data_IF_268577030266
#
_entry.id   IF_268577030266
#
_cell.length_a   1.000
_cell.length_b   1.000
_cell.length_c   1.000
_cell.angle_alpha   90.00
_cell.angle_beta   90.00
_cell.angle_gamma   90.00
#
_symmetry.space_group_name_H-M   'P 1'
#
loop_
_entity.id
_entity.type
_entity.pdbx_description
1 polymer ?
#
# COMPACT_ATOMS: atom_id res chain seq x y z
N UNK A 1 18.23 20.46 3.44
CA UNK A 1 18.69 19.21 3.03
C UNK A 1 18.20 19.06 1.82
N UNK A 2 18.44 18.39 1.16
CA UNK A 2 17.88 18.13 -0.79
C UNK A 2 17.83 16.53 -0.34
N UNK A 3 16.37 15.76 -0.66
CA UNK A 3 15.85 14.55 -0.88
C UNK A 3 16.90 14.13 -2.40
N UNK A 4 17.63 13.12 -2.29
CA UNK A 4 17.88 12.74 -3.51
C UNK A 4 16.88 12.25 -4.59
N UNK A 5 16.86 12.93 -5.98
CA UNK A 5 15.54 12.72 -6.70
C UNK A 5 15.72 10.95 -7.42
N UNK A 6 16.17 10.23 -7.25
CA UNK A 6 15.55 8.71 -6.88
C UNK A 6 14.73 8.25 -5.53
N UNK A 7 14.91 8.69 -4.49
CA UNK A 7 13.85 8.43 -3.21
C UNK A 7 12.51 8.42 -3.71
N UNK A 8 11.73 7.26 -3.05
CA UNK A 8 10.61 7.05 -3.46
C UNK A 8 9.96 8.02 -2.51
N UNK A 9 8.80 8.81 -3.29
CA UNK A 9 8.08 10.38 -2.48
C UNK A 9 6.87 9.79 -2.51
N UNK A 10 5.52 10.30 -1.92
CA UNK A 10 5.81 10.54 -0.64
C UNK A 10 6.32 9.41 0.52
N UNK A 11 7.65 9.73 1.48
CA UNK A 11 7.78 8.46 2.28
C UNK A 11 8.04 9.25 3.96
N UNK A 12 8.05 8.44 4.99
CA UNK A 12 8.37 9.17 6.33
C UNK A 12 9.74 8.53 6.05
N UNK A 13 10.92 9.28 6.99
CA UNK A 13 12.09 9.28 7.48
C UNK A 13 12.00 9.48 8.79
N UNK A 14 12.65 8.66 8.93
CA UNK A 14 13.43 9.14 10.65
C UNK A 14 15.02 9.58 10.78
N UNK A 15 14.55 10.70 11.34
CA UNK A 15 16.07 11.61 11.75
C UNK A 15 16.57 10.64 13.25
N UNK A 16 17.88 10.60 13.08
CA UNK A 16 18.35 9.69 13.77
C UNK A 16 20.09 10.79 14.19
N UNK A 17 19.59 11.52 15.61
CA UNK A 17 20.92 12.07 16.10
C UNK A 17 21.77 10.93 17.00
N UNK A 18 22.93 10.70 16.79
CA UNK A 18 24.41 10.35 16.79
C UNK A 18 25.25 11.44 17.69
N UNK A 19 25.77 11.35 19.17
CA UNK A 19 26.94 12.21 18.96
C UNK A 19 27.92 10.89 18.97
N UNK A 20 29.17 10.82 18.47
CA UNK A 20 30.40 10.19 18.36
C UNK A 20 31.40 10.37 19.23
N UNK A 21 31.77 9.53 19.85
CA UNK A 21 33.59 9.50 20.13
C UNK A 21 34.22 9.10 19.12
N UNK A 22 35.34 10.33 19.14
CA UNK A 22 36.54 10.15 17.96
C UNK A 22 37.42 8.98 18.18
N UNK A 23 37.80 8.48 19.00
CA UNK A 23 38.31 7.33 19.24
C UNK A 23 38.59 6.69 20.57
N UNK A 24 38.42 5.59 19.94
CA UNK A 24 37.83 4.62 18.86
C UNK A 24 36.34 5.28 18.50
N UNK A 25 36.26 5.35 16.83
CA UNK A 25 35.20 5.94 16.43
C UNK A 25 33.70 5.04 16.86
N UNK A 26 32.97 5.54 17.89
CA UNK A 26 31.91 5.25 18.56
C UNK A 26 30.72 5.12 18.52
N UNK A 27 29.65 5.35 18.75
CA UNK A 27 28.38 5.72 19.27
C UNK A 27 28.74 5.71 20.32
N UNK A 28 28.32 7.45 20.97
CA UNK A 28 28.22 7.81 22.52
C UNK A 28 26.87 7.09 23.25
N UNK A 29 27.33 6.09 24.09
CA UNK A 29 25.86 5.47 24.16
C UNK A 29 24.88 6.82 24.83
N UNK A 30 23.81 6.34 24.46
CA UNK A 30 22.90 7.68 25.11
C UNK A 30 21.82 6.83 25.96
N UNK A 31 21.45 7.36 27.26
CA UNK A 31 20.39 6.74 28.01
C UNK A 31 19.36 7.53 28.67
N UNK A 32 18.20 7.15 28.37
CA UNK A 32 17.35 7.90 29.71
C UNK A 32 17.29 8.42 31.00
N UNK A 33 16.61 9.20 31.24
CA UNK A 33 16.86 9.17 33.17
C UNK A 33 16.11 8.33 33.86
N UNK A 34 16.17 7.01 33.32
CA UNK A 34 16.32 5.67 34.60
C UNK A 34 17.51 5.08 34.10
N UNK A 35 18.31 5.51 33.25
CA UNK A 35 19.90 4.84 32.85
C UNK A 35 19.74 3.82 32.11
N UNK A 36 18.66 3.59 31.52
CA UNK A 36 18.11 2.45 30.10
C UNK A 36 18.95 3.12 28.73
N UNK A 37 19.93 2.77 28.21
CA UNK A 37 20.25 2.58 26.89
C UNK A 37 20.03 2.29 26.08
N UNK A 38 19.59 3.51 25.03
CA UNK A 38 18.58 3.92 24.07
C UNK A 38 19.53 3.88 22.90
N UNK A 39 19.67 2.29 22.38
CA UNK A 39 20.29 2.29 21.16
C UNK A 39 20.22 3.48 19.85
N UNK A 40 19.02 3.64 19.68
CA UNK A 40 19.06 5.01 18.75
C UNK A 40 18.15 6.07 18.82
N UNK A 41 18.51 7.05 19.56
CA UNK A 41 17.87 8.19 19.92
C UNK A 41 17.58 8.85 18.46
N UNK A 42 15.75 8.49 18.04
CA UNK A 42 15.49 9.47 17.28
C UNK A 42 14.70 10.67 18.29
N UNK A 43 14.96 11.47 17.13
CA UNK A 43 15.23 13.05 17.88
C UNK A 43 13.72 13.88 17.41
N UNK A 44 13.37 13.33 15.95
CA UNK A 44 11.91 13.24 15.28
C UNK A 44 12.03 12.74 14.19
N UNK A 45 10.51 12.30 13.45
CA UNK A 45 10.43 11.95 12.48
C UNK A 45 9.64 12.90 11.13
N UNK A 46 10.25 12.88 10.51
CA UNK A 46 9.95 13.87 8.91
C UNK A 46 9.47 13.33 8.07
N UNK A 47 8.43 13.77 7.48
CA UNK A 47 7.50 13.34 6.28
C UNK A 47 8.10 13.98 5.65
N UNK A 48 8.84 13.52 4.34
CA UNK A 48 8.85 13.59 2.94
C UNK A 48 8.67 13.97 1.99
N UNK A 49 7.44 14.60 1.56
CA UNK A 49 6.91 14.79 0.39
C UNK A 49 7.23 15.39 -0.77
N UNK A 50 7.07 14.71 -2.09
CA UNK A 50 7.50 15.20 -3.67
C UNK A 50 7.21 16.99 -3.84
N UNK A 51 7.86 17.29 -4.15
CA UNK A 51 7.56 19.02 -4.54
C UNK A 51 6.67 19.73 -4.71
N UNK A 52 5.94 18.93 -5.99
CA UNK A 52 4.65 18.80 -6.19
C UNK A 52 4.10 17.41 -5.66
N UNK A 53 2.71 17.45 -5.94
CA UNK A 53 1.99 16.13 -6.07
C UNK A 53 1.97 14.88 -6.95
N UNK A 54 2.30 13.95 -6.37
CA UNK A 54 2.45 12.97 -7.19
C UNK A 54 1.17 12.96 -8.52
N UNK A 55 1.38 12.62 -9.71
CA UNK A 55 0.00 13.14 -10.52
C UNK A 55 -0.31 11.48 -10.47
N UNK A 56 -1.43 11.53 -10.31
CA UNK A 56 -2.45 10.19 -10.90
C UNK A 56 -2.25 9.82 -12.54
N UNK A 57 -2.08 8.46 -12.84
CA UNK A 57 -2.20 7.91 -14.07
C UNK A 57 -3.27 8.32 -14.60
N UNK A 58 -4.19 8.18 -14.48
CA UNK A 58 -5.76 8.34 -15.28
C UNK A 58 -6.30 7.00 -15.84
N UNK A 59 -5.67 5.87 -15.89
CA UNK A 59 -5.80 4.74 -16.75
C UNK A 59 -6.80 3.97 -16.60
N UNK A 60 -7.04 3.50 -15.11
CA UNK A 60 -8.72 3.26 -14.72
C UNK A 60 -9.50 4.14 -13.53
N UNK A 61 -9.49 5.25 -14.22
CA UNK A 61 -10.17 6.20 -13.00
C UNK A 61 -11.78 5.55 -12.39
N UNK A 62 -11.65 5.75 -10.76
CA UNK A 62 -12.37 5.40 -10.43
C UNK A 62 -12.24 6.15 -8.87
N UNK A 63 -13.74 6.29 -8.02
CA UNK A 63 -14.01 7.33 -7.04
C UNK A 63 -14.66 6.48 -5.89
N UNK A 64 -13.71 5.87 -5.09
CA UNK A 64 -14.42 5.24 -3.88
C UNK A 64 -13.93 5.96 -2.76
N UNK A 65 -14.37 6.65 -1.60
CA UNK A 65 -14.01 7.14 -0.36
C UNK A 65 -13.91 6.10 0.56
N UNK A 66 -13.44 5.95 1.26
CA UNK A 66 -12.70 5.03 2.87
C UNK A 66 -12.71 5.84 3.47
N UNK A 67 -13.67 5.00 5.03
CA UNK A 67 -13.62 6.17 5.86
C UNK A 67 -14.18 7.74 5.51
N UNK A 68 -13.50 8.87 6.33
CA UNK A 68 -13.76 10.26 5.87
C UNK A 68 -12.74 10.59 4.93
N UNK A 69 -11.71 10.45 5.30
CA UNK A 69 -10.11 11.22 4.32
C UNK A 69 -9.37 10.39 3.37
N UNK A 70 -9.19 9.23 3.14
CA UNK A 70 -9.24 8.40 2.01
C UNK A 70 -10.08 7.79 0.48
N UNK A 71 -9.42 8.34 -0.45
CA UNK A 71 -10.04 8.00 -2.08
C UNK A 71 -8.99 6.73 -2.39
N UNK A 72 -9.74 5.98 -3.23
CA UNK A 72 -8.93 5.43 -4.03
C UNK A 72 -9.86 6.05 -5.54
N UNK A 73 -8.18 6.40 -6.49
CA UNK A 73 -8.59 7.06 -7.36
C UNK A 73 -8.07 6.17 -8.60
N UNK A 74 -6.96 5.70 -8.95
CA UNK A 74 -6.79 4.71 -9.95
C UNK A 74 -6.43 3.32 -9.62
N UNK A 75 -6.21 2.61 -10.59
CA UNK A 75 -4.80 1.04 -10.23
C UNK A 75 -4.03 1.34 -11.26
N UNK A 76 -3.29 -0.04 -11.53
CA UNK A 76 -2.66 -0.39 -12.69
C UNK A 76 -2.43 -1.83 -11.95
N UNK A 77 -2.08 -2.39 -13.66
CA UNK A 77 -1.86 -4.10 -13.55
C UNK A 77 -0.53 -4.20 -14.66
N UNK A 78 0.65 -5.02 -14.04
CA UNK A 78 1.44 -4.88 -14.72
C UNK A 78 1.55 -5.87 -16.49
N UNK A 79 0.74 -6.98 -15.75
CA UNK A 79 0.48 -7.57 -17.22
C UNK A 79 -1.17 -8.33 -16.71
N UNK A 80 -1.41 -9.18 -17.86
CA UNK A 80 -2.23 -10.29 -17.66
C UNK A 80 -2.10 -11.22 -16.41
N UNK A 81 -2.70 -11.72 -15.94
CA UNK A 81 -3.10 -12.82 -15.04
C UNK A 81 -2.99 -14.00 -15.77
N UNK A 82 -1.78 -14.32 -14.56
CA UNK A 82 -1.51 -15.75 -15.56
C UNK A 82 -1.14 -16.68 -14.13
N UNK A 83 -1.47 -17.81 -14.53
CA UNK A 83 -1.51 -19.31 -13.72
C UNK A 83 0.05 -19.36 -13.56
N UNK A 84 0.48 -19.80 -11.98
CA UNK A 84 1.69 -19.62 -11.61
C UNK A 84 2.51 -19.03 -11.59
N UNK A 85 2.05 -17.47 -12.26
CA UNK A 85 2.97 -16.16 -12.36
C UNK A 85 2.38 -15.37 -11.50
N UNK A 86 3.38 -14.26 -10.80
CA UNK A 86 3.25 -13.20 -10.18
C UNK A 86 2.73 -11.83 -10.78
N UNK A 87 1.89 -11.12 -10.83
CA UNK A 87 1.76 -9.96 -11.08
C UNK A 87 1.53 -8.67 -9.88
N UNK A 88 2.06 -7.74 -10.46
CA UNK A 88 1.77 -6.45 -9.72
C UNK A 88 0.71 -5.38 -9.88
N UNK A 89 0.27 -5.41 -9.05
CA UNK A 89 -1.05 -4.80 -8.80
C UNK A 89 -0.59 -2.87 -8.42
N UNK A 90 -0.82 -1.70 -8.69
CA UNK A 90 -0.85 -0.54 -8.19
C UNK A 90 -1.73 0.01 -8.19
N UNK A 91 -2.04 0.63 -6.50
CA UNK A 91 -3.52 1.46 -6.27
C UNK A 91 -3.13 2.52 -5.91
N UNK A 92 -3.71 3.64 -6.24
CA UNK A 92 -3.01 5.09 -5.75
C UNK A 92 -4.40 5.61 -5.35
N UNK A 93 -3.53 5.52 -3.79
CA UNK A 93 -4.62 6.27 -2.87
C UNK A 93 -4.51 8.01 -3.23
N UNK A 94 -5.54 8.48 -2.67
CA UNK A 94 -5.54 9.99 -2.80
C UNK A 94 -6.42 10.51 -1.33
N UNK A 95 -5.76 11.10 -0.47
CA UNK A 95 -5.97 11.72 1.15
C UNK A 95 -6.73 12.84 0.81
N UNK A 96 -8.05 12.66 1.59
CA UNK A 96 -8.49 14.15 1.41
C UNK A 96 -8.28 14.91 2.91
N UNK A 97 -8.10 14.45 3.58
CA UNK A 97 -7.50 14.74 5.03
C UNK A 97 -6.46 13.49 5.82
N UNK A 98 -5.69 14.59 6.88
CA UNK A 98 -4.77 13.15 7.50
C UNK A 98 -5.72 12.10 8.14
N UNK A 99 -5.92 10.96 7.76
CA UNK A 99 -5.93 9.83 8.62
C UNK A 99 -5.88 9.51 9.89
N UNK A 100 -6.79 9.05 10.44
CA UNK A 100 -6.99 9.21 12.01
C UNK A 100 -5.63 8.95 12.68
N UNK A 101 -5.80 7.23 11.86
CA UNK A 101 -4.85 6.10 12.51
C UNK A 101 -4.03 5.41 11.15
N UNK A 102 -3.43 4.67 11.72
CA UNK A 102 -2.93 3.44 10.70
C UNK A 102 -3.57 2.43 9.94
N UNK A 103 -4.27 2.44 8.94
CA UNK A 103 -4.97 1.14 8.63
C UNK A 103 -3.96 0.63 7.20
N UNK A 104 -4.36 -0.63 7.47
CA UNK A 104 -3.93 -1.53 6.50
C UNK A 104 -4.83 -1.64 4.98
N UNK A 105 -4.12 -2.18 4.25
CA UNK A 105 -4.82 -2.21 2.87
C UNK A 105 -4.98 -4.36 2.70
N UNK A 106 -5.96 -4.38 2.14
CA UNK A 106 -6.37 -5.94 1.89
C UNK A 106 -6.31 -5.91 0.43
N UNK A 107 -5.80 -6.95 -0.33
CA UNK A 107 -6.45 -7.00 -1.76
C UNK A 107 -6.23 -8.94 -1.83
N UNK A 108 -7.64 -9.28 -2.51
CA UNK A 108 -7.81 -10.49 -2.54
C UNK A 108 -8.18 -10.70 -4.02
N UNK A 109 -7.51 -11.62 -4.34
CA UNK A 109 -7.60 -12.57 -5.52
C UNK A 109 -8.72 -13.88 -5.38
N UNK A 110 -9.82 -13.52 -5.86
CA UNK A 110 -11.13 -14.37 -5.65
C UNK A 110 -11.25 -15.31 -6.86
N UNK A 111 -11.97 -16.56 -6.65
CA UNK A 111 -12.38 -17.38 -7.58
C UNK A 111 -14.52 -16.51 -7.66
N UNK A 112 -14.69 -17.12 -8.49
CA UNK A 112 -16.06 -16.80 -9.01
C UNK A 112 -17.08 -17.07 -7.89
N UNK A 113 -16.64 -18.27 -7.34
CA UNK A 113 -17.52 -18.81 -5.90
C UNK A 113 -17.31 -18.07 -4.89
N UNK A 114 -16.11 -17.13 -4.55
CA UNK A 114 -15.74 -16.74 -3.83
C UNK A 114 -14.66 -17.40 -2.84
N UNK A 115 -13.75 -18.21 -3.47
CA UNK A 115 -12.69 -18.58 -2.91
C UNK A 115 -11.51 -17.64 -2.70
N UNK A 116 -10.77 -18.03 -1.72
CA UNK A 116 -9.76 -17.04 -2.10
C UNK A 116 -8.45 -17.93 -2.31
N UNK A 117 -7.72 -16.78 -3.70
CA UNK A 117 -6.94 -17.60 -4.30
C UNK A 117 -5.50 -17.37 -3.85
N UNK A 118 -5.51 -16.21 -3.75
CA UNK A 118 -4.47 -15.26 -3.15
C UNK A 118 -4.82 -14.09 -2.75
N UNK A 119 -3.90 -13.42 -1.27
CA UNK A 119 -4.15 -12.43 -0.94
C UNK A 119 -2.69 -11.39 -0.50
N UNK A 120 -2.73 -10.13 -0.43
CA UNK A 120 -2.09 -9.27 -0.45
C UNK A 120 -1.87 -8.42 1.19
N UNK A 121 -1.98 -8.54 2.03
CA UNK A 121 -2.54 -7.60 3.12
C UNK A 121 -1.26 -6.78 3.92
N UNK A 122 -1.68 -5.71 4.10
CA UNK A 122 -0.08 -4.79 5.18
C UNK A 122 -0.64 -3.29 5.04
N UNK A 123 -0.03 -2.36 5.63
CA UNK A 123 -0.14 -1.03 5.43
C UNK A 123 0.51 -0.62 3.96
N UNK A 124 0.03 0.80 3.82
CA UNK A 124 0.35 1.01 2.18
C UNK A 124 2.16 0.99 2.01
N UNK A 125 2.28 1.14 1.18
CA UNK A 125 3.66 1.59 0.66
C UNK A 125 4.47 0.78 1.20
N UNK A 126 4.24 -0.69 2.21
CA UNK A 126 5.23 -1.28 2.38
C UNK A 126 5.24 -0.98 3.95
N UNK A 127 4.77 -0.08 4.59
CA UNK A 127 4.96 0.50 5.69
C UNK A 127 5.75 2.01 5.56
N UNK A 128 6.11 2.32 4.37
CA UNK A 128 7.51 3.62 4.87
C UNK A 128 6.15 5.11 4.46
N UNK A 129 5.23 4.52 4.12
CA UNK A 129 4.48 6.31 4.49
C UNK A 129 3.14 5.82 4.72
N UNK A 130 2.90 5.49 6.17
CA UNK A 130 1.87 5.20 7.21
C UNK A 130 0.64 5.46 6.99
N UNK A 131 -0.68 5.22 6.96
CA UNK A 131 -1.65 6.42 6.77
C UNK A 131 -1.89 7.66 7.93
N UNK A 132 -1.81 7.09 8.94
CA UNK A 132 -1.72 8.46 10.02
C UNK A 132 -0.32 9.88 9.42
N UNK A 133 0.32 9.41 8.80
CA UNK A 133 1.50 10.75 8.52
C UNK A 133 0.93 11.40 6.69
N UNK A 134 -0.29 10.26 6.37
CA UNK A 134 -0.36 11.37 5.12
C UNK A 134 -1.19 12.70 4.86
N UNK A 135 -1.19 13.23 4.27
CA UNK A 135 -1.77 15.19 4.21
C UNK A 135 -2.61 14.95 3.27
N UNK A 136 -3.70 16.37 3.48
CA UNK A 136 -4.60 16.31 2.40
C UNK A 136 -4.28 16.66 1.25
N UNK A 137 -4.45 15.84 0.09
CA UNK A 137 -3.96 16.28 -1.24
C UNK A 137 -3.17 15.24 -1.57
N UNK A 138 -2.27 14.29 -0.86
CA UNK A 138 -1.32 13.87 -0.89
C UNK A 138 -1.81 12.68 -2.13
N UNK A 139 -1.03 12.39 -2.83
CA UNK A 139 -1.39 10.70 -3.80
C UNK A 139 -0.27 9.79 -3.28
N UNK A 140 -0.71 8.45 -3.52
CA UNK A 140 0.24 7.54 -2.28
C UNK A 140 0.14 5.96 -3.25
N UNK A 141 0.93 5.74 -3.70
CA UNK A 141 1.02 5.31 -4.96
C UNK A 141 1.37 3.72 -3.72
N UNK A 142 0.56 2.49 -3.89
CA UNK A 142 0.82 1.40 -2.84
C UNK A 142 1.05 0.02 -4.30
N UNK A 143 2.31 -0.23 -4.47
CA UNK A 143 2.65 -1.45 -5.16
C UNK A 143 2.51 -2.72 -4.39
N UNK A 144 1.43 -3.54 -5.02
CA UNK A 144 1.41 -5.18 -4.39
C UNK A 144 1.44 -5.95 -5.11
N UNK A 145 2.57 -6.95 -4.84
CA UNK A 145 2.95 -8.26 -5.50
C UNK A 145 2.23 -9.65 -5.54
N UNK A 146 1.45 -9.83 -6.18
CA UNK A 146 0.15 -10.69 -5.99
C UNK A 146 0.81 -12.43 -6.43
N UNK A 147 0.87 -13.35 -5.89
CA UNK A 147 1.21 -14.49 -6.67
C UNK A 147 0.40 -15.10 -6.90
N UNK A 148 0.22 -15.14 -8.32
CA UNK A 148 -1.27 -16.43 -8.25
C UNK A 148 -0.70 -17.80 -8.51
N UNK A 149 -1.40 -19.13 -7.78
CA UNK A 149 -1.27 -20.51 -7.78
C UNK A 149 -1.14 -20.69 -9.24
N UNK A 150 -1.08 -22.65 -9.23
CA UNK A 150 -1.98 -22.88 -10.40
C UNK A 150 -3.37 -23.22 -10.12
N UNK A 151 -3.87 -22.55 -11.70
CA UNK A 151 -5.55 -22.22 -11.26
C UNK A 151 -6.02 -23.38 -12.62
N UNK A 152 -7.20 -23.55 -13.27
CA UNK A 152 -8.16 -24.31 -14.35
C UNK A 152 -7.46 -23.58 -15.32
N UNK A 153 -7.35 -23.86 -16.67
CA UNK A 153 -7.24 -23.19 -17.63
C UNK A 153 -9.02 -22.26 -17.50
N UNK A 154 -8.67 -20.94 -18.09
CA UNK A 154 -9.66 -19.81 -18.30
C UNK A 154 -10.59 -19.99 -17.37
N UNK A 155 -10.11 -20.19 -16.07
CA UNK A 155 -10.26 -20.05 -14.57
C UNK A 155 -11.07 -18.31 -14.64
N UNK A 156 -12.06 -17.76 -14.22
CA UNK A 156 -12.61 -16.88 -13.82
C UNK A 156 -12.63 -16.28 -12.50
N UNK A 157 -11.87 -14.96 -11.59
CA UNK A 157 -11.14 -14.22 -10.90
C UNK A 157 -11.57 -12.91 -10.74
N UNK A 158 -12.09 -12.70 -9.71
CA UNK A 158 -12.13 -11.42 -9.29
C UNK A 158 -11.08 -10.38 -8.29
N UNK A 159 -10.56 -9.13 -8.21
CA UNK A 159 -9.77 -8.31 -7.68
C UNK A 159 -10.83 -7.73 -6.95
N UNK A 160 -10.67 -7.85 -5.11
CA UNK A 160 -11.26 -7.27 -4.64
C UNK A 160 -10.74 -6.20 -3.61
N UNK A 161 -10.85 -5.11 -2.86
CA UNK A 161 -9.89 -4.13 -2.06
C UNK A 161 -10.53 -3.17 -0.96
N UNK A 162 -9.75 -2.77 -0.29
CA UNK A 162 -10.04 -2.14 0.98
C UNK A 162 -9.51 -2.01 1.95
N UNK A 163 -9.57 -1.08 2.88
CA UNK A 163 -8.78 -1.14 4.09
C UNK A 163 -9.75 -1.59 5.33
N UNK A 164 -8.81 -1.78 6.28
CA UNK A 164 -9.49 -2.16 7.96
C UNK A 164 -8.53 -1.30 8.61
N UNK A 165 -9.08 -1.46 9.95
CA UNK A 165 -7.69 -0.83 11.20
C UNK A 165 -7.38 -2.34 11.80
N UNK A 166 -5.87 -1.99 11.60
CA UNK A 166 -5.34 -3.18 12.47
C UNK A 166 -5.95 -3.70 14.05
N UNK A 167 -6.22 -2.25 14.62
CA UNK A 167 -6.29 -2.42 16.10
C UNK A 167 -7.74 -2.72 16.61
N UNK A 168 -8.42 -3.14 15.19
CA UNK A 168 -10.10 -3.98 15.97
C UNK A 168 -10.33 -4.60 14.58
N UNK A 169 -9.29 -4.44 13.85
CA UNK A 169 -10.06 -5.37 12.68
C UNK A 169 -11.30 -5.17 11.51
N UNK A 170 -11.69 -3.92 11.59
CA UNK A 170 -13.09 -3.32 11.09
C UNK A 170 -12.64 -2.79 10.32
N UNK A 171 -13.66 -3.11 8.99
CA UNK A 171 -12.79 -2.50 7.94
C UNK A 171 -13.78 -1.48 7.18
N UNK A 172 -12.70 -0.28 6.95
CA UNK A 172 -13.64 1.26 6.96
C UNK A 172 -14.99 1.33 6.22
N UNK A 173 -15.85 1.57 6.19
CA UNK A 173 -17.14 1.77 5.37
C UNK A 173 -16.66 2.36 4.28
N UNK A 174 -17.27 1.98 2.80
CA UNK A 174 -16.81 2.28 1.69
C UNK A 174 -17.80 2.98 0.67
N UNK A 175 -18.06 4.13 0.22
CA UNK A 175 -19.53 4.85 -0.55
C UNK A 175 -18.57 4.90 -2.12
N UNK A 176 -19.13 5.22 -2.51
CA UNK A 176 -19.18 5.22 -3.92
C UNK A 176 -19.32 6.44 -4.51
N UNK A 177 -18.97 6.84 -5.68
CA UNK A 177 -18.65 7.95 -6.01
C UNK A 177 -20.87 9.34 -6.21
N UNK A 178 -21.60 8.22 -6.24
CA UNK A 178 -23.11 9.04 -5.75
C UNK A 178 -23.06 8.83 -3.86
N UNK A 179 -22.09 8.64 -3.54
CA UNK A 179 -22.73 8.29 -1.99
C UNK A 179 -22.96 7.58 -1.64
N UNK A 180 -23.56 6.25 -2.10
CA UNK A 180 -23.82 4.69 -1.57
C UNK A 180 -23.00 4.09 -0.90
N UNK A 181 -23.01 3.52 0.27
CA UNK A 181 -22.57 2.30 0.99
C UNK A 181 -22.13 1.18 -0.07
N UNK A 182 -20.96 0.65 0.10
CA UNK A 182 -20.60 -0.61 -0.93
C UNK A 182 -20.88 -1.76 0.32
N UNK A 183 -21.49 -2.69 0.15
CA UNK A 183 -21.38 -3.99 0.70
C UNK A 183 -20.37 -4.72 0.96
N UNK A 184 -20.24 -5.26 2.66
CA UNK A 184 -18.86 -5.71 3.07
C UNK A 184 -17.84 -4.92 3.03
N UNK A 185 -17.92 -3.52 2.87
CA UNK A 185 -16.88 -2.59 2.76
C UNK A 185 -16.03 -3.15 2.20
N UNK A 186 -16.25 -3.18 0.84
CA UNK A 186 -15.30 -3.43 0.01
C UNK A 186 -15.17 -3.28 -1.93
N UNK A 187 -14.26 -2.81 -2.53
CA UNK A 187 -14.11 -2.44 -3.51
C UNK A 187 -14.28 -3.60 -4.83
N UNK A 188 -15.04 -3.66 -5.10
CA UNK A 188 -14.55 -4.78 -6.61
C UNK A 188 -13.67 -4.18 -7.89
N UNK A 189 -12.74 -4.10 -7.56
CA UNK A 189 -11.49 -3.36 -8.94
C UNK A 189 -11.99 -3.89 -10.08
N UNK A 190 -11.76 -5.35 -10.79
CA UNK A 190 -12.12 -5.75 -12.02
C UNK A 190 -12.33 -7.48 -11.64
N UNK A 191 -12.80 -8.06 -12.68
CA UNK A 191 -12.98 -9.20 -13.03
C UNK A 191 -12.42 -9.73 -14.47
N UNK A 192 -11.72 -10.83 -14.61
CA UNK A 192 -11.16 -11.62 -15.33
C UNK A 192 -10.44 -12.79 -15.34
N UNK A 193 -10.34 -13.23 -16.48
CA UNK A 193 -10.20 -14.84 -17.23
C UNK A 193 -8.85 -14.95 -16.72
N UNK A 194 -7.62 -16.34 -16.01
CA UNK A 194 -6.73 -16.57 -15.87
C UNK A 194 -5.93 -17.24 -17.33
N UNK A 195 -5.18 -16.59 -17.91
CA UNK A 195 -4.35 -16.98 -19.15
C UNK A 195 -3.08 -18.61 -18.74
N UNK A 196 -3.52 -19.18 -19.33
CA UNK A 196 -2.47 -20.21 -18.91
C UNK A 196 -1.43 -20.02 -19.98
N UNK A 197 -0.24 -20.07 -19.76
CA UNK A 197 1.01 -20.34 -20.90
C UNK A 197 0.58 -21.58 -21.63
N UNK A 198 -0.11 -21.48 -22.98
CA UNK A 198 0.22 -22.77 -23.59
C UNK A 198 1.63 -23.23 -24.08
N UNK A 199 2.16 -24.40 -23.74
CA UNK A 199 3.54 -25.15 -24.07
C UNK A 199 3.60 -25.15 -25.43
N UNK A 200 4.63 -24.15 -25.85
CA UNK A 200 4.65 -24.66 -27.32
C UNK A 200 5.38 -25.92 -27.72
N UNK A 201 5.00 -27.39 -27.70
CA UNK A 201 5.59 -28.10 -28.45
C UNK A 201 6.70 -28.04 -29.26
N UNK A 202 8.13 -27.91 -29.14
CA UNK A 202 9.08 -28.19 -30.03
C UNK A 202 9.01 -29.52 -30.25
N UNK A 203 9.01 -29.78 -32.11
CA UNK A 203 8.68 -30.75 -33.11
C UNK A 203 10.23 -31.03 -32.93
#
# INVERSE_FOLDING_TARGET
MSVEPWAPVPERYQVLIGLYLETPESPAQVSDSSGQTISLPTVTRLTIAPAAPLTLPERNPLHYTLGEAITLRDYTVSSTIQSNTAFTLTLYWRAQATPAQDYAVFVHLLTEDGKVLAQSDGPPSANRYPTSSWQAGDVVPDTRRIEVPETQPGQVVQIKVGMYSPADLNRLPIYNSAGSPLPDNVIPLFKTAILHMTRQESK
#
